data_IF_641805986494
#
_entry.id   IF_641805986494
#
_cell.length_a   1.000
_cell.length_b   1.000
_cell.length_c   1.000
_cell.angle_alpha   90.00
_cell.angle_beta   90.00
_cell.angle_gamma   90.00
#
_symmetry.space_group_name_H-M   'P 1'
#
loop_
_entity.id
_entity.type
_entity.pdbx_description
1 polymer ?
#
# COMPACT_ATOMS: atom_id res chain seq x y z
N UNK A 1 -29.17 10.22 40.39
CA UNK A 1 -28.76 11.10 38.82
C UNK A 1 -30.23 10.47 38.26
N UNK A 2 -30.72 11.31 37.47
CA UNK A 2 -31.98 11.17 36.22
C UNK A 2 -31.77 10.21 35.52
N UNK A 3 -32.71 9.06 34.53
CA UNK A 3 -32.56 7.94 33.69
C UNK A 3 -31.81 8.59 32.78
N UNK A 4 -32.16 10.19 32.50
CA UNK A 4 -31.86 10.93 30.86
C UNK A 4 -30.41 11.33 31.32
N UNK A 5 -29.67 11.37 32.45
CA UNK A 5 -28.75 12.14 32.67
C UNK A 5 -27.52 10.81 32.26
N UNK A 6 -27.89 9.62 32.97
CA UNK A 6 -27.10 8.42 33.02
C UNK A 6 -27.17 8.02 31.49
N UNK A 7 -28.07 8.25 30.99
CA UNK A 7 -28.04 7.77 29.06
C UNK A 7 -26.86 9.11 28.50
N UNK A 8 -27.42 10.10 28.97
CA UNK A 8 -26.03 10.60 28.31
C UNK A 8 -24.42 10.83 28.13
N UNK A 9 -24.67 10.44 29.88
CA UNK A 9 -22.98 10.24 30.22
C UNK A 9 -22.74 9.10 29.62
N UNK A 10 -22.88 8.00 29.12
CA UNK A 10 -22.87 6.81 28.44
C UNK A 10 -22.65 7.19 27.45
N UNK A 11 -23.29 7.91 26.82
CA UNK A 11 -23.17 8.33 25.58
C UNK A 11 -21.99 8.72 25.10
N UNK A 12 -21.90 9.92 25.85
CA UNK A 12 -20.33 10.49 26.29
C UNK A 12 -18.81 9.74 25.91
N UNK A 13 -19.28 8.64 27.34
CA UNK A 13 -18.62 7.89 27.43
C UNK A 13 -17.95 7.07 26.12
N UNK A 14 -18.97 6.58 25.18
CA UNK A 14 -18.85 5.55 24.65
C UNK A 14 -18.42 6.14 22.92
N UNK A 15 -18.78 7.43 23.13
CA UNK A 15 -18.11 8.49 22.14
C UNK A 15 -16.61 8.85 22.02
N UNK A 16 -16.35 9.13 23.44
CA UNK A 16 -14.95 9.21 23.62
C UNK A 16 -14.06 8.08 23.23
N UNK A 17 -14.75 6.85 24.09
CA UNK A 17 -13.97 5.46 23.68
C UNK A 17 -13.79 5.08 21.95
N UNK A 18 -15.04 5.43 21.57
CA UNK A 18 -14.92 5.36 20.13
C UNK A 18 -13.95 6.36 19.56
N UNK A 19 -13.74 7.68 19.79
CA UNK A 19 -12.82 8.51 19.18
C UNK A 19 -11.47 7.89 19.58
N UNK A 20 -10.88 7.31 20.42
CA UNK A 20 -9.88 6.58 20.96
C UNK A 20 -9.48 5.74 19.98
N UNK A 21 -10.54 4.52 19.85
CA UNK A 21 -10.36 3.52 19.00
C UNK A 21 -10.05 4.28 17.41
N UNK A 22 -10.63 5.32 16.79
CA UNK A 22 -10.41 5.63 15.89
C UNK A 22 -8.55 6.74 15.38
N UNK A 23 -8.45 7.06 16.70
CA UNK A 23 -6.89 7.57 16.83
C UNK A 23 -6.30 6.66 16.77
N UNK A 24 -5.78 5.92 17.13
CA UNK A 24 -5.27 4.50 17.31
C UNK A 24 -5.35 3.80 15.86
N UNK A 25 -6.11 4.26 14.63
CA UNK A 25 -6.10 3.55 13.52
C UNK A 25 -5.19 4.29 12.55
N UNK A 26 -4.68 5.71 13.11
CA UNK A 26 -4.16 6.80 12.11
C UNK A 26 -2.39 6.20 12.13
N UNK A 27 -2.33 6.35 11.40
CA UNK A 27 -1.13 5.95 10.71
C UNK A 27 -0.36 6.76 9.66
N UNK A 28 0.79 7.36 9.69
CA UNK A 28 1.55 8.33 8.86
C UNK A 28 1.41 7.71 7.76
N UNK A 29 1.20 8.51 6.43
CA UNK A 29 0.98 8.03 4.92
C UNK A 29 2.33 7.85 4.78
N UNK A 30 3.61 8.58 5.00
CA UNK A 30 5.48 8.32 5.13
C UNK A 30 5.72 7.33 5.93
N UNK A 31 5.53 6.39 5.15
CA UNK A 31 6.09 5.05 6.00
C UNK A 31 7.99 5.04 5.73
N UNK A 32 8.75 5.14 6.82
CA UNK A 32 10.06 5.33 6.26
C UNK A 32 10.36 4.18 5.23
N UNK A 33 11.87 4.02 4.41
CA UNK A 33 12.32 2.49 3.89
C UNK A 33 12.35 1.52 4.76
N UNK A 34 12.58 2.00 5.62
CA UNK A 34 13.19 0.46 7.32
C UNK A 34 12.34 -0.01 7.30
N UNK A 35 10.80 0.34 7.27
CA UNK A 35 9.30 -0.06 7.97
C UNK A 35 8.56 -0.92 6.46
N UNK A 36 9.67 -0.45 5.36
CA UNK A 36 8.72 -1.13 3.85
C UNK A 36 9.33 -3.00 3.73
N UNK A 37 8.19 -3.57 3.27
CA UNK A 37 8.12 -5.19 3.29
C UNK A 37 8.83 -5.03 1.86
N UNK A 38 9.63 -6.28 1.65
CA UNK A 38 10.73 -6.56 0.67
C UNK A 38 10.23 -8.07 -0.13
N UNK A 39 9.75 -7.92 -1.45
CA UNK A 39 9.43 -8.73 -2.30
C UNK A 39 10.80 -8.55 -3.56
N UNK A 40 11.20 -10.27 -3.61
CA UNK A 40 11.73 -10.68 -4.59
C UNK A 40 11.66 -11.31 -5.48
N UNK A 41 11.60 -10.94 -7.30
CA UNK A 41 11.27 -12.12 -7.95
C UNK A 41 11.22 -11.57 -9.42
N UNK A 42 10.53 -12.81 -10.73
CA UNK A 42 10.70 -12.53 -11.51
C UNK A 42 9.47 -11.52 -11.76
N UNK A 43 9.60 -10.69 -12.96
CA UNK A 43 8.43 -10.23 -13.09
C UNK A 43 7.96 -10.85 -14.24
N UNK A 44 6.29 -11.00 -14.18
CA UNK A 44 5.85 -11.92 -15.26
C UNK A 44 4.32 -11.10 -15.97
N UNK A 45 4.26 -9.60 -15.27
CA UNK A 45 2.85 -8.92 -16.04
C UNK A 45 3.08 -7.48 -15.55
N UNK A 46 2.95 -6.46 -16.49
CA UNK A 46 3.06 -5.43 -16.04
C UNK A 46 1.78 -4.89 -16.92
N UNK A 47 0.84 -4.06 -16.46
CA UNK A 47 -0.68 -3.30 -16.77
C UNK A 47 -0.95 -1.95 -16.38
N UNK A 48 -1.96 -1.81 -16.96
CA UNK A 48 -2.51 -0.68 -16.59
C UNK A 48 -3.52 -1.17 -15.13
N UNK A 49 -3.89 -0.31 -14.18
CA UNK A 49 -5.06 -0.40 -13.06
C UNK A 49 -5.32 0.71 -12.64
N UNK A 50 -6.33 0.58 -12.10
CA UNK A 50 -7.38 1.46 -11.41
C UNK A 50 -7.54 2.95 -12.12
N UNK A 51 -7.42 3.82 -11.46
CA UNK A 51 -6.98 5.59 -12.43
C UNK A 51 -5.71 5.73 -12.52
N UNK A 52 -5.31 5.15 -13.51
CA UNK A 52 -3.67 5.42 -14.03
C UNK A 52 -2.53 5.06 -13.30
N UNK A 53 -3.14 3.33 -12.16
CA UNK A 53 -1.83 2.97 -11.52
C UNK A 53 -1.12 2.20 -12.38
N UNK A 54 -0.18 2.07 -12.65
CA UNK A 54 0.90 0.95 -12.87
C UNK A 54 0.84 -0.33 -12.05
N UNK A 55 0.75 -1.75 -12.69
CA UNK A 55 0.28 -2.50 -11.73
C UNK A 55 1.77 -4.03 -12.37
N UNK A 56 2.06 -4.73 -11.23
CA UNK A 56 3.35 -5.15 -11.71
C UNK A 56 2.97 -7.00 -10.46
N UNK A 57 2.69 -8.13 -11.62
CA UNK A 57 2.29 -9.50 -10.83
C UNK A 57 3.66 -10.03 -11.29
N UNK A 58 4.54 -10.86 -10.35
CA UNK A 58 5.22 -11.66 -10.12
C UNK A 58 4.74 -12.69 -10.17
N UNK A 59 5.90 -13.86 -10.68
CA UNK A 59 5.16 -15.33 -11.04
C UNK A 59 5.04 -15.76 -9.62
N UNK A 60 5.69 -15.78 -8.74
CA UNK A 60 5.05 -16.15 -7.60
C UNK A 60 3.39 -16.39 -7.60
N UNK A 61 2.81 -14.88 -7.91
CA UNK A 61 1.21 -14.47 -7.91
C UNK A 61 0.69 -14.97 -6.69
N UNK A 62 1.48 -14.01 -5.11
CA UNK A 62 1.18 -14.26 -4.65
C UNK A 62 0.38 -13.04 -4.12
N UNK A 63 0.98 -12.26 -4.50
CA UNK A 63 0.31 -10.45 -4.64
C UNK A 63 0.46 -9.69 -5.83
N UNK A 64 -0.33 -8.52 -5.91
CA UNK A 64 -0.17 -8.16 -6.77
C UNK A 64 0.35 -6.40 -6.47
N UNK A 65 1.24 -5.91 -7.22
CA UNK A 65 1.80 -4.92 -6.30
C UNK A 65 1.79 -3.49 -7.35
N UNK A 66 1.32 -2.77 -7.19
CA UNK A 66 1.24 -0.95 -7.61
C UNK A 66 2.14 0.11 -7.71
N UNK A 67 2.25 1.24 -8.70
CA UNK A 67 2.43 2.44 -8.35
C UNK A 67 1.31 3.23 -8.48
N UNK A 68 1.04 3.64 -7.54
CA UNK A 68 -0.46 4.47 -7.32
C UNK A 68 0.04 5.75 -8.59
N UNK A 69 -1.04 6.56 -9.38
CA UNK A 69 -0.63 7.38 -10.36
C UNK A 69 0.43 7.25 -11.14
N UNK A 70 1.17 5.96 -11.56
CA UNK A 70 2.40 6.01 -11.87
C UNK A 70 2.43 6.51 -13.75
N UNK A 71 0.91 6.35 -14.56
CA UNK A 71 1.19 7.00 -15.51
C UNK A 71 1.20 8.18 -15.81
N UNK A 72 0.19 9.17 -14.54
CA UNK A 72 0.25 10.65 -14.62
C UNK A 72 1.95 11.03 -14.39
N UNK A 73 2.83 10.32 -13.43
CA UNK A 73 4.23 10.57 -13.35
C UNK A 73 4.92 10.58 -14.29
N UNK A 74 4.14 10.40 -15.79
CA UNK A 74 4.72 10.08 -16.87
C UNK A 74 5.67 8.45 -17.34
N UNK A 75 5.26 7.49 -16.11
CA UNK A 75 5.89 5.50 -16.56
C UNK A 75 4.79 5.55 -17.91
N UNK A 76 5.28 4.97 -18.80
CA UNK A 76 4.80 4.06 -19.88
C UNK A 76 5.00 2.75 -19.20
N UNK A 77 4.11 2.17 -19.80
CA UNK A 77 3.75 0.68 -19.74
C UNK A 77 4.59 -0.22 -20.18
N UNK A 78 4.47 0.03 -21.71
CA UNK A 78 5.25 -0.63 -22.58
C UNK A 78 6.73 -0.65 -22.85
N UNK A 79 7.41 0.97 -21.99
CA UNK A 79 8.42 1.35 -21.65
C UNK A 79 9.25 0.69 -20.67
N UNK A 80 8.30 -0.08 -19.45
CA UNK A 80 8.51 -0.74 -18.25
C UNK A 80 8.68 -2.31 -18.51
N UNK A 81 7.60 -2.64 -19.67
CA UNK A 81 7.62 -3.90 -20.20
C UNK A 81 8.52 -4.29 -20.83
N UNK A 82 9.56 -3.27 -21.82
CA UNK A 82 10.50 -3.49 -22.54
C UNK A 82 11.80 -3.83 -21.69
N UNK A 83 11.24 -2.64 -20.29
CA UNK A 83 12.85 -3.00 -19.62
C UNK A 83 12.88 -4.21 -17.97
N UNK A 84 11.84 -4.56 -18.11
CA UNK A 84 11.50 -4.96 -16.62
C UNK A 84 10.75 -6.97 -16.18
N UNK A 85 10.25 -6.93 -17.79
CA UNK A 85 8.92 -8.02 -17.83
C UNK A 85 10.04 -9.11 -18.16
N UNK A 86 9.93 -10.49 -17.60
CA UNK A 86 11.00 -11.37 -17.31
C UNK A 86 12.18 -11.19 -16.55
N UNK A 87 12.49 -9.90 -16.10
CA UNK A 87 13.24 -9.71 -14.88
C UNK A 87 13.32 -9.81 -13.93
N UNK A 88 14.46 -9.91 -12.82
CA UNK A 88 14.01 -9.86 -11.44
C UNK A 88 14.38 -8.85 -10.82
N UNK A 89 13.04 -8.54 -10.17
CA UNK A 89 13.32 -7.14 -9.26
C UNK A 89 13.06 -7.08 -7.89
N UNK A 90 13.57 -6.18 -7.24
CA UNK A 90 13.20 -6.06 -5.98
C UNK A 90 12.24 -4.79 -5.45
N UNK A 91 11.19 -5.20 -4.74
CA UNK A 91 10.19 -4.27 -4.49
C UNK A 91 9.97 -3.73 -3.29
N UNK A 92 10.21 -2.56 -2.92
CA UNK A 92 9.29 -2.13 -1.37
C UNK A 92 8.38 -2.16 -1.49
N UNK A 93 7.40 -2.91 -0.59
CA UNK A 93 6.06 -2.09 -0.58
C UNK A 93 5.50 -2.17 1.14
N UNK A 94 4.26 -0.99 0.98
CA UNK A 94 3.92 -1.20 2.44
C UNK A 94 2.67 -2.05 2.50
N UNK A 95 3.22 -2.78 4.01
CA UNK A 95 2.29 -4.17 4.28
C UNK A 95 0.68 -3.74 4.40
N UNK A 96 0.07 -2.65 4.76
CA UNK A 96 -0.65 -2.13 4.25
C UNK A 96 -1.94 -2.59 5.68
N UNK A 97 -1.29 -3.04 6.67
CA UNK A 97 -2.53 -3.46 7.77
C UNK A 97 -3.41 -1.82 8.03
N UNK A 98 -4.67 -2.40 8.62
CA UNK A 98 -5.61 -1.80 8.24
C UNK A 98 -6.81 -2.18 9.35
N UNK A 99 -7.59 -1.66 10.41
CA UNK A 99 -8.89 -2.34 10.94
C UNK A 99 -9.56 -3.23 10.36
N UNK A 100 -9.99 -2.64 9.16
CA UNK A 100 -10.67 -3.15 7.75
C UNK A 100 -9.71 -4.54 7.04
N UNK A 101 -8.60 -4.90 6.99
CA UNK A 101 -7.94 -5.55 6.48
C UNK A 101 -6.47 -5.91 7.37
N UNK A 102 -7.10 -6.57 8.55
CA UNK A 102 -6.01 -6.89 9.39
C UNK A 102 -4.85 -7.80 9.18
N UNK A 103 -4.93 -8.48 7.94
CA UNK A 103 -3.86 -8.99 7.60
C UNK A 103 -3.09 -8.92 6.33
N UNK A 104 -3.78 -7.27 6.24
CA UNK A 104 -2.85 -6.66 4.78
C UNK A 104 -3.66 -7.02 3.63
N UNK A 105 -3.83 -6.31 2.56
CA UNK A 105 -4.33 -6.15 1.08
C UNK A 105 -3.34 -7.24 0.19
N UNK A 106 -4.23 -7.72 -0.33
CA UNK A 106 -3.48 -8.94 -1.68
C UNK A 106 -2.66 -7.93 -2.74
N UNK A 107 -3.22 -6.73 -2.91
CA UNK A 107 -2.57 -5.37 -3.58
C UNK A 107 -1.79 -4.38 -2.95
N UNK A 108 -0.40 -4.21 -3.13
CA UNK A 108 0.72 -4.07 -1.92
C UNK A 108 1.07 -2.54 -2.82
N UNK A 109 1.07 -1.11 -2.11
CA UNK A 109 1.23 -0.25 -2.67
C UNK A 109 3.09 0.10 -2.67
N UNK A 110 3.58 0.42 -4.29
CA UNK A 110 5.27 -0.36 -4.47
C UNK A 110 5.35 1.45 -4.02
N UNK A 111 6.46 1.01 -3.02
CA UNK A 111 7.61 2.61 -2.36
C UNK A 111 8.88 2.79 -3.39
N UNK A 112 9.30 1.61 -3.81
CA UNK A 112 10.41 1.99 -4.48
C UNK A 112 10.55 0.04 -5.34
N UNK A 113 10.91 0.12 -6.50
CA UNK A 113 11.69 -0.72 -7.20
C UNK A 113 12.63 -0.91 -8.09
N UNK A 114 13.60 -1.73 -7.46
CA UNK A 114 14.57 -2.28 -8.22
C UNK A 114 15.33 -2.70 -9.25
N UNK A 115 15.34 -3.15 -10.59
CA UNK A 115 16.25 -3.76 -11.09
C UNK A 115 17.73 -3.74 -10.66
N UNK A 116 18.20 -5.37 -9.85
CA UNK A 116 19.40 -5.50 -9.72
C UNK A 116 19.57 -3.74 -8.39
N UNK A 117 21.00 -3.02 -9.41
CA UNK A 117 21.26 -2.10 -8.40
C UNK A 117 20.74 -0.90 -8.77
N UNK A 118 19.94 -0.60 -10.25
CA UNK A 118 19.36 0.45 -10.38
C UNK A 118 17.74 0.81 -9.86
N UNK A 119 17.50 1.76 -9.24
CA UNK A 119 15.97 2.46 -8.96
C UNK A 119 15.25 2.66 -9.97
N UNK A 120 14.34 2.29 -10.70
CA UNK A 120 13.43 2.25 -11.48
C UNK A 120 12.12 3.29 -11.10
N UNK A 121 11.62 3.26 -10.02
CA UNK A 121 10.94 4.58 -9.08
C UNK A 121 11.49 4.23 -7.57
N UNK A 122 10.66 5.44 -7.07
CA UNK A 122 10.87 5.86 -5.69
C UNK A 122 10.15 7.00 -5.68
N UNK A 123 9.48 6.95 -4.27
CA UNK A 123 8.84 7.93 -3.10
C UNK A 123 9.53 8.41 -2.46
N UNK A 124 10.34 7.50 -2.01
CA UNK A 124 11.20 8.49 -1.00
C UNK A 124 12.06 9.46 -0.90
#
# INVERSE_FOLDING_TARGET
MGMKRIIVFVVLVLGVVFAALVALTYRNTEIPRSECVLAKGIVSDISTGGVNDIVFELESKQHVFYINRGVEHGFDVEALEKQLLAEEVTIYYADGWTPFAPFGSKAKHIREIRNGNWIVYSEF
#
